data_IF_969920885392
#
_entry.id   IF_969920885392
#
_cell.length_a   1.000
_cell.length_b   1.000
_cell.length_c   1.000
_cell.angle_alpha   90.00
_cell.angle_beta   90.00
_cell.angle_gamma   90.00
#
_symmetry.space_group_name_H-M   'P 1'
#
loop_
_entity.id
_entity.type
_entity.pdbx_description
1 polymer ?
#
# COMPACT_ATOMS: atom_id res chain seq x y z
N UNK A 1 45.28 2.46 -12.11
CA UNK A 1 44.14 1.66 -11.80
C UNK A 1 42.77 2.48 -11.02
N UNK A 2 41.92 2.72 -12.57
CA UNK A 2 40.75 3.28 -12.47
C UNK A 2 39.84 2.61 -11.45
N UNK A 3 39.20 2.98 -9.95
CA UNK A 3 38.40 2.93 -9.16
C UNK A 3 37.25 2.90 -10.44
N UNK A 4 36.56 0.83 -10.51
CA UNK A 4 35.17 1.17 -11.07
C UNK A 4 34.23 1.56 -9.83
N UNK A 5 33.66 3.20 -10.20
CA UNK A 5 32.73 3.53 -9.46
C UNK A 5 31.30 2.33 -9.22
N UNK A 6 31.24 1.59 -8.48
CA UNK A 6 30.33 0.24 -8.71
C UNK A 6 29.27 1.22 -7.92
N UNK A 7 27.93 1.27 -8.61
CA UNK A 7 26.56 1.60 -8.38
C UNK A 7 26.14 1.55 -7.83
N UNK A 8 25.94 1.93 -6.74
CA UNK A 8 25.38 1.16 -5.19
C UNK A 8 24.29 0.58 -5.51
N UNK A 9 24.14 -0.54 -4.44
CA UNK A 9 23.09 -1.63 -4.49
C UNK A 9 21.56 -0.87 -4.27
N UNK A 10 21.31 0.21 -4.10
CA UNK A 10 20.35 0.74 -3.56
C UNK A 10 19.45 1.26 -4.95
N UNK A 11 20.45 1.88 -5.88
CA UNK A 11 20.11 2.16 -6.92
C UNK A 11 19.48 1.25 -7.78
N UNK A 12 20.13 0.01 -7.83
CA UNK A 12 19.15 -1.15 -8.65
C UNK A 12 17.71 -1.37 -7.51
N UNK A 13 17.92 -1.46 -6.10
CA UNK A 13 17.01 -1.62 -5.55
C UNK A 13 15.95 -0.74 -5.88
N UNK A 14 15.95 0.58 -5.46
CA UNK A 14 15.07 1.88 -5.59
C UNK A 14 14.28 1.92 -7.18
N UNK A 15 15.36 1.56 -8.25
CA UNK A 15 14.69 1.15 -9.48
C UNK A 15 13.93 -0.04 -9.56
N UNK A 16 14.12 -1.15 -9.08
CA UNK A 16 13.12 -2.00 -9.36
C UNK A 16 11.87 -2.41 -8.63
N UNK A 17 11.64 -1.27 -7.10
CA UNK A 17 10.62 -0.61 -6.58
C UNK A 17 9.98 0.05 -7.36
N UNK A 18 10.75 1.22 -7.70
CA UNK A 18 9.88 2.30 -8.72
C UNK A 18 8.85 1.67 -9.87
N UNK A 19 9.87 0.51 -10.40
CA UNK A 19 8.98 -0.25 -11.72
C UNK A 19 8.03 -1.06 -11.49
N UNK A 20 8.19 -1.34 -10.01
CA UNK A 20 7.24 -2.45 -9.77
C UNK A 20 5.76 -1.33 -9.42
N UNK A 21 5.89 -0.52 -8.64
CA UNK A 21 5.13 0.47 -8.27
C UNK A 21 4.12 1.26 -9.61
N UNK A 22 4.93 1.56 -10.34
CA UNK A 22 4.27 2.53 -11.52
C UNK A 22 3.14 1.29 -12.48
N UNK A 23 4.20 -0.21 -12.20
CA UNK A 23 3.10 -1.23 -13.10
C UNK A 23 1.94 -1.86 -12.16
N UNK A 24 1.63 -1.61 -10.87
CA UNK A 24 0.52 -1.83 -10.07
C UNK A 24 -0.36 -0.28 -10.18
N UNK A 25 0.38 0.84 -10.31
CA UNK A 25 -0.56 1.93 -10.41
C UNK A 25 -1.20 1.94 -11.74
N UNK A 26 -0.66 1.59 -13.28
CA UNK A 26 -0.84 1.04 -14.31
C UNK A 26 -2.38 0.08 -14.57
N UNK A 27 -2.08 -1.44 -13.28
CA UNK A 27 -3.47 -1.76 -13.32
C UNK A 27 -3.97 -1.25 -12.45
N UNK A 28 -4.20 -0.77 -11.61
CA UNK A 28 -4.98 -0.35 -10.36
C UNK A 28 -6.02 1.56 -11.13
N UNK A 29 -5.13 1.80 -12.20
CA UNK A 29 -5.81 2.73 -12.91
C UNK A 29 -7.34 3.00 -12.96
N UNK A 30 -7.86 1.39 -13.68
CA UNK A 30 -9.03 1.37 -13.81
C UNK A 30 -9.99 1.27 -12.72
N UNK A 31 -9.72 0.93 -11.60
CA UNK A 31 -10.54 0.70 -10.52
C UNK A 31 -10.28 2.40 -9.95
N UNK A 32 -9.99 3.20 -9.88
CA UNK A 32 -10.04 4.74 -9.52
C UNK A 32 -9.12 4.36 -7.92
N UNK A 33 -8.34 3.63 -7.84
CA UNK A 33 -7.48 3.78 -6.43
C UNK A 33 -5.68 3.62 -6.87
N UNK A 34 -5.20 4.30 -5.79
CA UNK A 34 -3.75 4.53 -5.65
C UNK A 34 -3.15 3.00 -5.22
N UNK A 35 -2.25 2.57 -5.70
CA UNK A 35 -1.32 1.50 -4.59
C UNK A 35 -0.98 1.21 -3.06
N UNK A 36 -1.29 2.65 -2.16
CA UNK A 36 -1.32 2.80 -0.83
C UNK A 36 -2.77 2.22 -0.20
N UNK A 37 -4.21 2.61 -1.39
CA UNK A 37 -5.31 2.53 -1.05
C UNK A 37 -5.86 0.98 -1.62
N UNK A 38 -5.27 0.21 -2.41
CA UNK A 38 -4.74 -1.23 -2.74
C UNK A 38 -4.25 -1.99 -2.03
N UNK A 39 -3.07 -1.46 -1.44
CA UNK A 39 -2.37 -2.15 -0.26
C UNK A 39 -2.95 -2.52 1.15
N UNK A 40 -3.49 -1.21 1.41
CA UNK A 40 -4.90 -0.67 2.89
C UNK A 40 -6.07 -1.99 2.46
N UNK A 41 -6.77 -1.92 1.34
CA UNK A 41 -7.56 -3.31 0.96
C UNK A 41 -7.02 -4.07 1.09
N UNK A 42 -6.21 -4.91 0.51
CA UNK A 42 -5.40 -6.27 0.74
C UNK A 42 -5.17 -6.75 1.90
N UNK A 43 -4.78 -5.66 3.14
CA UNK A 43 -4.55 -5.87 4.52
C UNK A 43 -5.88 -6.15 5.43
N UNK A 44 -7.05 -5.51 4.31
CA UNK A 44 -8.52 -5.89 5.65
C UNK A 44 -9.02 -6.93 4.97
N UNK A 45 -8.67 -7.52 3.79
CA UNK A 45 -9.10 -8.91 3.18
C UNK A 45 -8.23 -10.07 3.93
N UNK A 46 -6.82 -9.83 4.05
CA UNK A 46 -6.35 -10.51 5.02
C UNK A 46 -6.47 -10.72 6.33
N UNK A 47 -7.16 -9.56 6.81
CA UNK A 47 -7.55 -9.98 8.04
C UNK A 47 -8.77 -10.91 8.57
N UNK A 48 -9.71 -9.93 7.74
CA UNK A 48 -10.99 -10.81 7.02
C UNK A 48 -11.18 -12.03 7.72
N UNK A 49 -10.06 -12.43 6.14
CA UNK A 49 -10.36 -14.32 6.47
C UNK A 49 -9.21 -14.90 7.25
N UNK A 50 -7.88 -14.61 8.39
CA UNK A 50 -7.67 -15.00 9.27
C UNK A 50 -8.03 -14.78 10.48
N UNK A 51 -9.73 -13.97 10.77
CA UNK A 51 -10.52 -13.41 12.18
C UNK A 51 -9.48 -12.59 12.48
N UNK A 52 -8.46 -11.64 12.17
CA UNK A 52 -7.73 -10.82 12.73
C UNK A 52 -8.87 -9.80 13.24
N UNK A 53 -8.61 -9.23 14.20
CA UNK A 53 -9.44 -8.25 14.49
C UNK A 53 -8.56 -6.76 13.77
N UNK A 54 -9.32 -6.11 13.11
CA UNK A 54 -8.87 -5.17 11.92
C UNK A 54 -9.01 -3.76 12.77
N UNK A 55 -8.24 -3.35 13.54
CA UNK A 55 -7.85 -1.94 13.99
C UNK A 55 -6.93 -1.02 13.12
N UNK A 56 -6.91 0.23 13.35
CA UNK A 56 -6.01 0.83 13.75
C UNK A 56 -4.51 0.92 13.68
N UNK A 57 -4.60 0.53 14.79
CA UNK A 57 -2.84 0.25 15.19
C UNK A 57 -2.46 -1.40 14.38
N UNK A 58 -3.19 -1.85 13.94
CA UNK A 58 -2.69 -3.41 13.52
C UNK A 58 -2.36 -2.39 11.99
N UNK A 59 -3.61 -1.59 11.01
CA UNK A 59 -3.43 -1.54 9.61
C UNK A 59 -2.00 -0.57 9.68
N UNK A 60 -1.82 0.50 10.66
CA UNK A 60 -0.44 1.16 11.06
C UNK A 60 0.77 0.23 11.29
N UNK A 61 0.79 -0.34 11.45
CA UNK A 61 1.93 -1.71 11.94
C UNK A 61 1.98 -2.20 10.43
N UNK A 62 0.52 -2.69 9.75
CA UNK A 62 0.97 -3.48 8.55
C UNK A 62 1.53 -2.99 7.27
N UNK A 63 1.22 -1.74 7.30
CA UNK A 63 1.41 -0.59 5.86
C UNK A 63 2.44 0.25 6.57
N UNK A 64 3.21 -0.08 7.77
CA UNK A 64 4.08 0.91 7.97
C UNK A 64 4.12 2.25 8.06
N UNK A 65 2.89 3.24 8.49
CA UNK A 65 2.30 4.22 8.62
C UNK A 65 2.04 4.63 9.63
N UNK A 66 1.99 6.10 10.05
CA UNK A 66 0.80 6.34 10.98
C UNK A 66 -0.55 6.53 11.00
N UNK A 67 -0.85 6.44 12.40
CA UNK A 67 -2.57 6.30 12.58
C UNK A 67 -3.29 7.19 11.72
N UNK A 68 -3.02 8.60 11.03
CA UNK A 68 -3.28 9.59 10.93
C UNK A 68 -3.55 9.59 9.31
N UNK A 69 -2.26 8.81 8.83
CA UNK A 69 -2.07 8.48 7.27
C UNK A 69 -2.82 7.20 7.35
N UNK A 70 -3.15 6.30 7.89
CA UNK A 70 -4.36 5.23 7.79
C UNK A 70 -5.35 5.58 7.46
N UNK A 71 -5.79 6.86 8.46
CA UNK A 71 -7.55 7.65 8.59
C UNK A 71 -7.52 8.10 7.17
N UNK A 72 -6.22 8.66 6.91
CA UNK A 72 -6.49 9.59 5.58
C UNK A 72 -7.10 8.40 4.36
N UNK A 73 -6.11 7.44 4.59
CA UNK A 73 -6.37 6.63 3.45
C UNK A 73 -7.89 5.82 3.68
N UNK A 74 -7.79 5.35 4.76
CA UNK A 74 -9.95 5.06 5.04
C UNK A 74 -10.82 5.93 4.27
N UNK A 75 -10.52 7.40 5.03
CA UNK A 75 -11.61 8.41 4.40
C UNK A 75 -11.98 8.26 2.55
N UNK A 76 -10.15 8.80 1.76
CA UNK A 76 -10.71 8.71 0.37
C UNK A 76 -10.68 7.12 0.20
N UNK A 77 -11.05 6.06 0.31
CA UNK A 77 -11.70 4.72 -0.08
C UNK A 77 -12.97 5.00 -0.07
N UNK A 78 -13.47 5.58 1.11
CA UNK A 78 -15.02 5.90 1.51
C UNK A 78 -15.74 7.06 0.45
N UNK A 79 -14.61 7.64 -0.07
CA UNK A 79 -15.05 8.25 -1.08
C UNK A 79 -15.20 7.80 -2.16
N UNK A 80 -14.61 6.95 -2.28
CA UNK A 80 -14.39 6.20 -3.83
C UNK A 80 -15.66 5.34 -4.20
N UNK A 81 -16.18 5.22 -2.83
CA UNK A 81 -17.25 4.11 -2.74
C UNK A 81 -17.21 2.60 -2.28
N UNK A 82 -15.65 2.87 -1.98
CA UNK A 82 -15.35 1.53 -0.76
C UNK A 82 -15.86 1.73 0.80
N UNK A 83 -16.21 0.76 0.71
CA UNK A 83 -16.74 0.46 2.16
C UNK A 83 -16.14 -0.34 3.35
N UNK A 84 -14.83 -0.70 3.58
CA UNK A 84 -14.19 -1.31 4.08
C UNK A 84 -14.55 -1.68 5.66
N UNK A 85 -15.85 -1.21 6.31
CA UNK A 85 -15.81 -1.16 8.00
C UNK A 85 -17.52 -1.86 7.73
N UNK A 86 -18.48 -1.70 6.37
CA UNK A 86 -19.62 -2.53 6.64
C UNK A 86 -20.10 -3.76 6.46
N UNK A 87 -19.97 -4.65 7.10
CA UNK A 87 -21.13 -6.30 6.22
C UNK A 87 -21.80 -5.66 5.63
N UNK A 88 -22.10 -6.22 4.17
CA UNK A 88 -23.61 -6.56 3.72
C UNK A 88 -24.02 -7.27 4.23
#
# INVERSE_FOLDING_TARGET
MKRYDMIPHDFYIKNIAHVLRYKNDQKLAAYDITEPQARLLGHIDGAQRSGKEISRRYLSGAMQISGPSVTSLLNSLEKNGFHPGKKS
#
